data_IF_670311383514
#
_entry.id   IF_670311383514
#
_cell.length_a   1.000
_cell.length_b   1.000
_cell.length_c   1.000
_cell.angle_alpha   90.00
_cell.angle_beta   90.00
_cell.angle_gamma   90.00
#
_symmetry.space_group_name_H-M   'P 1'
#
loop_
_entity.id
_entity.type
_entity.pdbx_description
1 polymer ?
#
# COMPACT_ATOMS: atom_id res chain seq x y z
N UNK A 1 -17.17 19.13 -4.14
CA UNK A 1 -18.46 18.33 -3.40
C UNK A 1 -18.48 16.77 -3.60
N UNK A 2 -18.61 15.71 -3.34
CA UNK A 2 -19.20 14.76 -3.74
C UNK A 2 -20.71 14.43 -3.87
N UNK A 3 -20.80 13.91 -5.14
CA UNK A 3 -22.54 14.54 -5.53
C UNK A 3 -23.42 13.38 -4.44
N UNK A 4 -23.09 12.37 -3.29
CA UNK A 4 -23.49 11.42 -2.74
C UNK A 4 -24.08 12.36 -1.51
N UNK A 5 -23.36 13.53 -0.82
CA UNK A 5 -23.76 14.15 0.29
C UNK A 5 -24.42 14.93 -0.17
N UNK A 6 -25.04 15.35 -1.28
CA UNK A 6 -26.02 16.29 -2.18
C UNK A 6 -27.52 15.51 -2.02
N UNK A 7 -27.41 13.89 -2.68
CA UNK A 7 -28.21 13.58 -2.74
C UNK A 7 -28.97 12.99 -1.55
N UNK A 8 -28.39 12.98 -0.29
CA UNK A 8 -28.49 12.32 0.75
C UNK A 8 -28.89 13.36 1.91
N UNK A 9 -28.90 14.66 1.58
CA UNK A 9 -29.29 16.10 1.93
C UNK A 9 -28.29 16.04 3.84
N UNK A 10 -27.10 15.43 3.82
CA UNK A 10 -25.56 15.46 4.98
C UNK A 10 -25.01 16.40 4.46
N UNK A 11 -25.73 17.36 4.34
CA UNK A 11 -24.54 18.54 3.87
C UNK A 11 -24.00 19.65 5.10
N UNK A 12 -22.98 19.14 5.15
CA UNK A 12 -22.10 20.09 6.37
C UNK A 12 -21.72 21.32 5.62
N UNK A 13 -21.87 22.32 6.26
CA UNK A 13 -21.55 23.99 5.60
C UNK A 13 -19.97 24.21 5.70
N UNK A 14 -19.34 22.95 6.75
CA UNK A 14 -18.05 23.58 6.51
C UNK A 14 -17.13 22.51 5.27
N UNK A 15 -17.82 21.71 4.57
CA UNK A 15 -17.07 21.01 4.03
C UNK A 15 -16.41 21.20 2.43
N UNK A 16 -17.32 22.54 2.15
CA UNK A 16 -16.41 23.58 0.66
C UNK A 16 -15.45 24.10 1.41
N UNK A 17 -15.47 24.18 2.48
CA UNK A 17 -14.37 25.41 3.34
C UNK A 17 -13.16 24.29 3.42
N UNK A 18 -13.46 22.89 4.24
CA UNK A 18 -12.72 22.04 4.31
C UNK A 18 -12.04 21.84 3.03
N UNK A 19 -12.71 21.47 1.46
CA UNK A 19 -12.58 21.02 0.24
C UNK A 19 -11.20 22.00 -0.93
N UNK A 20 -11.97 22.95 -0.16
CA UNK A 20 -10.83 24.57 -0.63
C UNK A 20 -9.70 24.80 0.01
N UNK A 21 -9.71 24.58 1.18
CA UNK A 21 -8.32 24.51 2.11
C UNK A 21 -7.61 23.34 1.94
N UNK A 22 -8.40 22.25 1.55
CA UNK A 22 -7.35 20.86 1.47
C UNK A 22 -6.87 21.25 -0.40
N UNK A 23 -7.38 21.78 -0.90
CA UNK A 23 -6.89 22.30 -2.75
C UNK A 23 -6.01 23.61 -2.43
N UNK A 24 -6.39 24.58 -1.34
CA UNK A 24 -4.75 25.40 -1.17
C UNK A 24 -3.91 24.91 -0.69
N UNK A 25 -4.31 24.13 0.40
CA UNK A 25 -2.92 23.74 1.02
C UNK A 25 -1.54 23.60 0.33
N UNK A 26 -0.46 24.25 0.60
CA UNK A 26 0.47 23.97 0.07
C UNK A 26 1.12 22.87 0.23
N UNK A 27 1.61 21.89 -1.14
CA UNK A 27 1.91 20.82 -0.89
C UNK A 27 2.79 19.88 0.13
N UNK A 28 2.36 20.00 0.91
CA UNK A 28 2.71 19.68 2.24
C UNK A 28 3.57 18.35 2.08
N UNK A 29 5.40 18.48 2.32
CA UNK A 29 6.20 16.96 2.23
C UNK A 29 5.75 16.14 2.97
N UNK A 30 4.95 14.76 2.55
CA UNK A 30 4.86 13.92 3.57
C UNK A 30 6.10 13.45 4.30
N UNK A 31 5.71 13.12 5.73
CA UNK A 31 7.22 12.27 6.24
C UNK A 31 7.47 11.25 5.49
N UNK A 32 6.77 10.38 5.71
CA UNK A 32 6.40 8.77 5.43
C UNK A 32 5.01 8.78 4.18
N UNK A 33 5.37 7.73 2.80
CA UNK A 33 5.06 6.93 1.83
C UNK A 33 4.76 5.80 2.21
N UNK A 34 3.58 5.27 1.38
CA UNK A 34 3.20 3.87 1.68
C UNK A 34 2.42 3.76 -0.06
N UNK A 35 3.61 3.06 -0.82
CA UNK A 35 3.26 2.83 -1.66
C UNK A 35 2.50 1.69 -2.30
N UNK A 36 1.75 0.82 -2.50
CA UNK A 36 0.67 -0.06 -2.55
C UNK A 36 0.22 0.12 -4.18
N UNK A 37 -0.62 -1.11 -4.52
CA UNK A 37 -1.25 -1.05 -6.05
C UNK A 37 -2.55 -2.09 -5.64
N UNK A 38 -3.71 -2.43 -6.46
CA UNK A 38 -4.86 -2.75 -6.47
C UNK A 38 -4.66 -3.94 -6.47
N UNK A 39 -5.56 -4.82 -5.51
CA UNK A 39 -5.58 -6.78 -5.26
C UNK A 39 -6.38 -6.82 -6.31
N UNK A 40 -7.57 -6.81 -6.37
CA UNK A 40 -8.48 -7.11 -7.32
C UNK A 40 -9.70 -5.98 -7.94
N UNK A 41 -9.97 -6.61 -8.92
CA UNK A 41 -10.93 -5.64 -9.94
C UNK A 41 -11.95 -4.87 -8.81
N UNK A 42 -12.23 -5.55 -7.53
CA UNK A 42 -13.06 -5.08 -6.82
C UNK A 42 -12.34 -3.78 -6.09
N UNK A 43 -11.18 -4.03 -5.80
CA UNK A 43 -10.35 -3.55 -4.88
C UNK A 43 -10.27 -1.78 -5.31
N UNK A 44 -10.92 -1.26 -6.46
CA UNK A 44 -10.83 -0.30 -7.46
C UNK A 44 -11.98 0.54 -6.34
N UNK A 45 -13.29 0.07 -5.79
CA UNK A 45 -14.51 0.35 -5.08
C UNK A 45 -14.17 0.79 -3.98
N UNK A 46 -12.93 0.26 -3.23
CA UNK A 46 -12.98 0.54 -1.73
C UNK A 46 -11.47 1.70 -1.90
N UNK A 47 -10.72 2.26 -3.12
CA UNK A 47 -10.75 3.14 -2.83
C UNK A 47 -11.21 4.49 -2.77
N UNK A 48 -11.28 5.49 -1.71
CA UNK A 48 -12.08 6.64 -1.04
C UNK A 48 -12.11 7.41 -2.38
N UNK A 49 -11.73 7.34 -3.69
CA UNK A 49 -11.90 8.50 -4.58
C UNK A 49 -12.94 8.65 -5.48
N UNK A 50 -13.66 7.50 -5.41
CA UNK A 50 -14.95 6.94 -5.90
C UNK A 50 -16.47 7.23 -4.90
N UNK A 51 -17.09 6.40 -4.32
CA UNK A 51 -18.22 6.16 -3.61
C UNK A 51 -18.00 5.55 -2.63
N UNK A 52 -17.21 6.61 -1.67
CA UNK A 52 -17.00 6.49 0.01
C UNK A 52 -18.06 5.51 0.57
N UNK A 53 -19.31 5.80 0.33
CA UNK A 53 -20.58 4.84 0.58
C UNK A 53 -20.15 3.22 0.58
N UNK A 54 -19.60 3.05 -0.76
CA UNK A 54 -19.26 1.74 -0.88
C UNK A 54 -17.47 1.60 -0.64
N UNK A 55 -16.85 2.32 -0.46
CA UNK A 55 -15.34 1.88 0.64
C UNK A 55 -15.95 1.73 1.69
N UNK A 56 -16.75 2.36 2.51
CA UNK A 56 -16.86 1.70 3.32
C UNK A 56 -17.39 0.91 4.26
N UNK A 57 -18.16 -0.11 3.32
CA UNK A 57 -18.40 -1.56 3.25
C UNK A 57 -17.54 -2.28 3.64
N UNK A 58 -17.81 -3.70 4.45
CA UNK A 58 -16.98 -4.80 4.29
C UNK A 58 -17.22 -5.40 3.53
N UNK A 59 -16.02 -6.12 2.26
CA UNK A 59 -16.12 -6.74 1.35
C UNK A 59 -16.91 -8.18 1.38
N UNK A 60 -17.94 -8.71 2.67
CA UNK A 60 -18.05 -9.63 3.25
C UNK A 60 -19.86 -9.69 3.43
N UNK A 61 -20.62 -9.00 2.95
CA UNK A 61 -22.06 -8.62 2.96
C UNK A 61 -22.83 -9.10 1.75
N UNK A 62 -23.11 -10.36 1.24
CA UNK A 62 -24.42 -11.09 0.45
C UNK A 62 -25.04 -10.21 -0.07
N UNK A 63 -25.26 -8.69 0.56
CA UNK A 63 -26.46 -8.32 0.11
C UNK A 63 -26.12 -7.46 -1.19
N UNK A 64 -25.07 -7.67 -2.20
CA UNK A 64 -24.36 -6.86 -2.79
C UNK A 64 -24.15 -8.02 -4.10
N UNK A 65 -25.31 -8.34 -5.09
CA UNK A 65 -24.65 -8.90 -6.28
C UNK A 65 -25.28 -7.93 -7.39
N UNK A 66 -26.41 -7.14 -7.32
CA UNK A 66 -26.94 -6.45 -8.44
C UNK A 66 -25.50 -5.31 -8.60
N UNK A 67 -25.09 -4.63 -8.01
CA UNK A 67 -24.22 -3.23 -7.94
C UNK A 67 -23.01 -4.09 -8.58
N UNK A 68 -22.60 -5.78 -8.11
CA UNK A 68 -21.04 -5.30 -8.46
C UNK A 68 -21.29 -5.93 -10.92
N UNK A 69 -22.59 -6.50 -10.73
CA UNK A 69 -22.69 -6.52 -11.91
C UNK A 69 -22.93 -5.34 -13.14
N UNK A 70 -24.05 -4.33 -12.23
CA UNK A 70 -23.85 -2.83 -12.96
C UNK A 70 -22.11 -1.79 -12.83
N UNK A 71 -21.80 -2.46 -12.11
CA UNK A 71 -20.18 -1.82 -12.08
C UNK A 71 -19.43 -2.91 -12.26
N UNK A 72 -19.36 -3.86 -12.82
CA UNK A 72 -18.10 -4.60 -13.25
C UNK A 72 -17.63 -4.35 -14.74
N UNK A 73 -18.67 -3.73 -15.39
CA UNK A 73 -17.72 -2.92 -16.69
C UNK A 73 -17.15 -1.51 -16.55
N UNK A 74 -17.44 -1.34 -15.22
CA UNK A 74 -16.69 0.08 -15.18
C UNK A 74 -15.65 -0.30 -14.49
N UNK A 75 -15.37 -1.30 -13.58
CA UNK A 75 -14.10 -1.56 -12.93
C UNK A 75 -13.21 -2.11 -14.32
N UNK A 76 -13.43 -3.05 -15.27
CA UNK A 76 -13.01 -3.63 -16.06
C UNK A 76 -12.22 -2.32 -17.15
N UNK A 77 -12.79 -1.47 -17.62
CA UNK A 77 -12.60 -0.37 -18.48
C UNK A 77 -11.55 0.85 -17.22
N UNK A 78 -11.87 0.80 -16.21
CA UNK A 78 -10.44 1.24 -15.11
C UNK A 78 -9.65 0.86 -15.48
N UNK A 79 -9.63 -0.42 -14.81
CA UNK A 79 -8.32 -1.11 -14.82
C UNK A 79 -7.90 -1.17 -16.49
N UNK A 80 -8.71 -1.14 -17.44
CA UNK A 80 -7.14 -1.09 -18.94
C UNK A 80 -6.93 0.29 -19.04
N UNK A 81 -7.73 1.23 -18.68
CA UNK A 81 -7.27 3.02 -18.65
C UNK A 81 -5.96 3.09 -17.91
N UNK A 82 -6.12 2.52 -16.37
CA UNK A 82 -5.05 2.82 -15.68
C UNK A 82 -3.57 1.50 -16.18
N UNK A 83 -3.99 0.67 -16.80
CA UNK A 83 -3.24 0.03 -17.67
C UNK A 83 -2.42 0.65 -18.81
N UNK A 84 -2.85 1.15 -19.78
CA UNK A 84 -2.77 2.13 -20.85
C UNK A 84 -2.10 3.21 -20.71
N UNK A 85 -2.74 4.06 -19.62
CA UNK A 85 -2.02 5.34 -19.39
C UNK A 85 -1.90 5.55 -17.95
N UNK A 86 -1.65 4.30 -17.41
CA UNK A 86 -0.80 4.66 -15.88
C UNK A 86 0.33 4.78 -15.92
N UNK A 87 1.32 6.16 -15.45
CA UNK A 87 2.28 6.20 -15.91
C UNK A 87 3.44 6.48 -14.86
N UNK A 88 2.71 6.98 -13.52
CA UNK A 88 3.37 7.39 -12.33
C UNK A 88 1.95 6.95 -10.75
N UNK A 89 2.48 6.61 -9.93
CA UNK A 89 1.80 6.29 -8.84
C UNK A 89 1.27 7.70 -8.66
N UNK A 90 0.13 7.26 -7.86
CA UNK A 90 -0.98 8.61 -7.15
C UNK A 90 -1.24 8.46 -5.99
N UNK A 91 -1.63 9.56 -5.64
CA UNK A 91 -1.84 10.15 -3.93
C UNK A 91 -3.35 9.09 -4.03
N UNK A 92 -3.57 8.03 -3.17
CA UNK A 92 -5.21 7.17 -3.30
C UNK A 92 -5.07 7.75 -2.08
N UNK A 93 -4.44 8.39 -0.54
CA UNK A 93 -4.93 9.07 0.90
C UNK A 93 -4.08 9.78 1.41
N UNK A 94 -4.33 10.71 2.01
CA UNK A 94 -3.55 11.56 2.78
C UNK A 94 -3.89 11.48 4.29
N UNK A 95 -3.03 10.74 5.27
CA UNK A 95 -3.31 10.80 6.54
C UNK A 95 -2.59 11.47 7.82
N UNK A 96 -2.79 12.33 8.58
CA UNK A 96 -2.22 13.10 9.54
C UNK A 96 -2.65 13.31 10.84
N UNK A 97 -2.02 11.91 11.45
CA UNK A 97 -1.74 11.73 13.16
C UNK A 97 -0.72 12.43 13.86
N UNK A 98 -1.46 13.23 14.11
CA UNK A 98 -0.49 14.04 15.26
C UNK A 98 0.39 14.90 14.42
N UNK A 99 1.68 14.54 14.76
CA UNK A 99 2.98 15.15 14.05
C UNK A 99 3.19 14.08 12.90
N UNK A 100 2.54 13.17 12.69
CA UNK A 100 3.06 11.73 11.79
C UNK A 100 2.00 12.68 10.41
N UNK A 101 2.59 12.37 9.20
CA UNK A 101 2.27 13.02 7.97
C UNK A 101 2.04 12.03 7.38
N UNK A 102 1.48 11.00 6.50
CA UNK A 102 1.35 9.54 5.71
C UNK A 102 0.60 10.10 4.69
N UNK A 103 1.16 9.34 3.18
CA UNK A 103 0.79 9.20 2.00
C UNK A 103 0.45 7.87 1.93
N UNK A 104 -0.46 7.45 1.32
CA UNK A 104 -0.58 6.20 0.47
C UNK A 104 -0.68 6.58 -0.87
N UNK A 105 0.34 5.99 -1.78
CA UNK A 105 0.19 6.14 -3.43
C UNK A 105 -0.19 4.78 -3.69
N UNK A 106 -0.86 4.77 -4.95
CA UNK A 106 -1.04 3.46 -5.67
C UNK A 106 0.04 3.69 -6.94
N UNK A 107 0.63 1.95 -7.20
CA UNK A 107 0.79 2.32 -8.52
C UNK A 107 -0.42 1.68 -9.13
N UNK A 108 -0.74 2.31 -10.52
CA UNK A 108 -1.86 1.78 -11.44
C UNK A 108 -1.49 0.39 -12.24
N UNK A 109 -1.50 -0.38 -11.34
CA UNK A 109 -1.15 -1.95 -11.16
C UNK A 109 -2.10 -2.82 -10.39
N UNK A 110 -2.70 -4.19 -10.98
CA UNK A 110 -3.37 -5.11 -10.54
C UNK A 110 -2.63 -5.95 -10.24
N UNK A 111 -2.92 -6.70 -9.02
CA UNK A 111 -2.41 -8.01 -8.76
C UNK A 111 -1.64 -8.74 -9.81
N UNK A 112 -2.51 -9.62 -10.71
CA UNK A 112 -2.22 -10.18 -12.10
C UNK A 112 -1.30 -9.91 -13.13
N UNK A 113 -1.00 -8.51 -12.77
CA UNK A 113 -0.23 -7.78 -13.62
C UNK A 113 1.03 -7.95 -12.84
N UNK A 114 1.35 -8.17 -11.64
CA UNK A 114 2.19 -8.85 -11.13
C UNK A 114 2.71 -9.92 -11.03
N UNK A 115 1.92 -11.02 -11.72
CA UNK A 115 2.51 -12.27 -12.56
C UNK A 115 3.12 -12.14 -13.93
N UNK A 116 2.56 -11.45 -14.51
CA UNK A 116 2.94 -11.00 -15.73
C UNK A 116 4.63 -10.81 -15.97
N UNK A 117 5.37 -11.62 -16.31
CA UNK A 117 7.47 -11.34 -16.69
C UNK A 117 7.38 -10.35 -17.36
N UNK A 118 6.60 -10.03 -18.21
CA UNK A 118 6.62 -9.18 -19.11
C UNK A 118 6.25 -7.58 -18.65
N UNK A 119 5.50 -7.47 -17.62
CA UNK A 119 5.10 -6.11 -17.15
C UNK A 119 6.38 -5.98 -16.15
N UNK A 120 7.44 -6.64 -15.64
CA UNK A 120 8.17 -6.38 -14.50
C UNK A 120 8.97 -5.13 -15.02
N UNK A 121 9.44 -5.15 -16.03
CA UNK A 121 10.30 -3.69 -16.17
C UNK A 121 9.20 -2.48 -16.17
N UNK A 122 7.87 -2.58 -16.67
CA UNK A 122 7.29 -1.52 -16.62
C UNK A 122 6.61 -1.12 -14.94
N UNK A 123 6.32 -2.28 -14.43
CA UNK A 123 6.20 -2.01 -13.00
C UNK A 123 7.64 -1.44 -12.24
N UNK A 124 8.28 -1.89 -12.62
CA UNK A 124 9.54 -1.36 -11.84
C UNK A 124 10.02 -0.26 -12.11
N UNK A 125 9.79 0.67 -13.07
CA UNK A 125 9.44 1.94 -13.80
C UNK A 125 8.92 2.49 -13.07
N UNK A 126 7.49 2.09 -12.77
CA UNK A 126 6.54 3.06 -12.14
C UNK A 126 6.80 2.89 -10.77
N UNK A 127 7.26 1.98 -10.21
CA UNK A 127 7.66 2.12 -8.48
C UNK A 127 9.54 3.07 -8.47
N UNK A 128 10.27 2.70 -9.40
CA UNK A 128 11.16 4.03 -9.56
C UNK A 128 11.05 5.27 -9.74
N UNK A 129 10.03 5.65 -10.39
CA UNK A 129 9.27 7.23 -10.69
C UNK A 129 8.90 7.28 -8.88
N UNK A 130 8.32 6.67 -8.66
CA UNK A 130 7.65 7.03 -7.39
C UNK A 130 8.39 6.92 -6.40
N UNK A 131 9.65 6.52 -6.13
CA UNK A 131 10.71 6.57 -5.46
C UNK A 131 11.29 8.14 -5.28
N UNK A 132 11.64 8.20 -6.82
CA UNK A 132 12.20 9.52 -7.03
C UNK A 132 11.58 10.67 -6.83
N UNK A 133 10.09 10.74 -7.18
CA UNK A 133 9.17 12.29 -6.26
C UNK A 133 9.34 11.69 -4.92
N UNK A 134 9.37 11.11 -4.21
CA UNK A 134 9.64 10.98 -2.77
C UNK A 134 10.64 11.48 -2.41
N UNK A 135 11.97 11.04 -3.05
CA UNK A 135 13.12 11.89 -2.63
C UNK A 135 13.29 13.24 -3.04
N UNK A 136 12.42 13.50 -4.33
CA UNK A 136 12.45 15.40 -4.33
C UNK A 136 11.52 15.79 -3.91
N UNK A 137 10.47 15.15 -3.28
CA UNK A 137 9.45 15.98 -2.38
C UNK A 137 9.80 15.89 -1.05
N UNK A 138 11.17 15.23 -0.64
CA UNK A 138 12.23 15.60 0.88
C UNK A 138 11.48 14.28 1.58
N UNK A 139 10.44 13.13 0.97
CA UNK A 139 9.61 12.37 1.83
C UNK A 139 10.90 11.38 2.42
N UNK A 140 11.10 11.28 4.39
CA UNK A 140 11.74 10.50 4.66
C UNK A 140 11.77 9.06 4.65
N UNK A 141 10.83 8.39 4.43
CA UNK A 141 10.35 7.48 4.70
C UNK A 141 9.55 6.81 3.15
N UNK A 142 9.85 5.86 2.33
CA UNK A 142 8.91 5.46 1.37
C UNK A 142 8.86 3.66 1.75
N UNK A 143 7.79 3.23 2.38
CA UNK A 143 7.45 2.08 2.72
C UNK A 143 6.98 1.01 0.86
N UNK A 144 7.77 0.30 0.44
CA UNK A 144 6.88 -0.96 -0.41
C UNK A 144 5.86 -1.75 0.07
N UNK A 145 4.47 -1.65 -0.03
CA UNK A 145 3.58 -2.37 0.43
C UNK A 145 3.16 -3.40 -1.00
N UNK A 146 2.38 -4.60 -0.48
CA UNK A 146 2.43 -5.46 -0.92
C UNK A 146 3.15 -6.37 -2.10
N UNK A 147 2.83 -6.48 -3.64
CA UNK A 147 4.14 -7.27 -4.17
C UNK A 147 5.07 -5.81 -5.12
N UNK A 148 4.96 -5.12 -4.66
CA UNK A 148 6.34 -3.48 -4.24
C UNK A 148 7.87 -3.93 -4.23
N UNK A 149 7.34 -5.19 -2.95
CA UNK A 149 8.72 -5.55 -2.61
C UNK A 149 9.30 -7.10 -2.77
N UNK A 150 8.44 -7.29 -3.99
CA UNK A 150 8.41 -8.74 -4.51
C UNK A 150 9.90 -9.36 -4.25
N UNK A 151 10.67 -10.14 -4.15
CA UNK A 151 12.20 -10.07 -4.22
C UNK A 151 12.46 -10.42 -5.50
N UNK A 152 11.50 -11.29 -6.56
CA UNK A 152 11.61 -11.47 -7.62
C UNK A 152 10.98 -10.56 -8.64
N UNK A 153 10.52 -9.04 -7.98
CA UNK A 153 10.61 -8.08 -8.92
C UNK A 153 11.66 -6.78 -8.54
N UNK A 154 12.08 -6.68 -7.54
CA UNK A 154 13.25 -6.10 -7.29
C UNK A 154 14.31 -5.93 -6.00
N UNK A 155 14.12 -7.46 -5.95
CA UNK A 155 14.99 -7.62 -4.63
C UNK A 155 14.30 -6.95 -3.27
N UNK A 156 12.98 -6.71 -3.13
CA UNK A 156 12.29 -6.27 -2.05
C UNK A 156 13.39 -4.98 -1.49
N UNK A 157 13.36 -3.91 -2.79
CA UNK A 157 13.88 -2.55 -3.21
C UNK A 157 15.36 -1.97 -3.08
N UNK A 158 16.26 -3.50 -3.04
CA UNK A 158 17.70 -3.52 -3.44
C UNK A 158 17.86 -3.41 -4.44
N UNK A 159 16.99 -3.52 -5.76
CA UNK A 159 17.38 -3.05 -7.12
C UNK A 159 17.84 -1.50 -6.84
N UNK A 160 16.86 -0.82 -6.36
CA UNK A 160 16.88 0.84 -6.78
C UNK A 160 17.79 1.28 -5.29
N UNK A 161 17.96 0.73 -4.46
CA UNK A 161 19.12 1.29 -3.57
C UNK A 161 20.54 1.32 -4.35
N UNK A 162 20.86 -0.04 -4.75
CA UNK A 162 22.17 -0.50 -5.69
C UNK A 162 22.33 0.78 -7.20
N UNK A 163 21.13 1.49 -7.45
CA UNK A 163 20.84 2.09 -8.58
C UNK A 163 21.08 3.44 -8.27
N UNK A 164 20.26 3.64 -6.85
CA UNK A 164 20.56 4.88 -6.39
C UNK A 164 21.08 5.16 -5.12
N UNK A 165 22.34 5.21 -4.87
CA UNK A 165 22.75 4.93 -3.82
C UNK A 165 22.73 6.31 -2.91
N UNK A 166 22.80 7.60 -3.83
CA UNK A 166 22.67 8.89 -2.74
C UNK A 166 20.68 9.14 -2.58
N UNK A 167 19.94 8.21 -2.70
CA UNK A 167 18.67 8.51 -2.29
C UNK A 167 18.55 9.01 -0.61
N UNK A 168 18.06 10.07 0.10
CA UNK A 168 17.62 10.78 0.97
C UNK A 168 16.57 10.15 1.11
N UNK A 169 15.60 9.03 0.55
CA UNK A 169 14.54 8.17 1.24
C UNK A 169 15.20 7.07 1.85
N UNK A 170 14.08 7.07 2.70
CA UNK A 170 14.40 5.39 3.16
C UNK A 170 14.01 4.24 2.90
N UNK A 171 14.03 3.36 2.10
CA UNK A 171 13.19 2.47 1.37
C UNK A 171 13.04 1.55 2.57
N UNK A 172 11.74 1.09 2.63
CA UNK A 172 11.37 -0.12 4.14
C UNK A 172 10.47 -0.96 3.02
N UNK A 173 10.32 -2.07 3.91
CA UNK A 173 9.43 -3.41 3.23
C UNK A 173 8.25 -3.57 4.52
N UNK A 174 8.73 -3.01 5.47
CA UNK A 174 7.93 -3.16 6.79
C UNK A 174 8.13 -4.63 7.68
N UNK A 175 9.06 -5.41 6.82
CA UNK A 175 8.91 -6.67 7.58
C UNK A 175 9.84 -6.86 9.04
N UNK A 176 10.75 -5.75 9.07
CA UNK A 176 11.58 -5.77 10.49
C UNK A 176 10.72 -5.23 11.50
N UNK A 177 9.35 -4.32 11.17
CA UNK A 177 8.34 -4.24 12.04
C UNK A 177 7.30 -4.85 12.31
N UNK A 178 6.98 -5.88 11.61
CA UNK A 178 5.98 -7.33 11.69
C UNK A 178 6.85 -7.91 12.27
N UNK A 179 8.44 -8.50 12.18
CA UNK A 179 9.12 -9.64 12.95
C UNK A 179 8.86 -8.86 14.33
N UNK A 180 9.23 -7.77 14.45
CA UNK A 180 9.45 -7.36 16.03
C UNK A 180 8.30 -6.83 16.67
N UNK A 181 6.76 -6.79 16.49
CA UNK A 181 5.22 -7.19 16.60
C UNK A 181 5.56 -9.01 17.05
N UNK A 182 5.44 -9.67 16.49
CA UNK A 182 5.92 -11.19 16.41
C UNK A 182 6.63 -11.16 17.57
N UNK A 183 8.15 -11.21 17.75
CA UNK A 183 8.70 -11.20 18.73
C UNK A 183 8.19 -10.66 20.27
N UNK A 184 7.41 -9.66 20.15
CA UNK A 184 6.79 -8.95 21.32
C UNK A 184 5.96 -9.87 21.69
N UNK A 185 5.08 -10.49 20.96
CA UNK A 185 3.90 -11.45 21.19
C UNK A 185 4.19 -12.81 22.12
N UNK A 186 5.43 -12.99 21.52
CA UNK A 186 5.83 -14.62 21.99
C UNK A 186 6.52 -14.34 23.56
N UNK A 187 5.97 -14.90 24.41
CA UNK A 187 6.29 -14.69 26.10
C UNK A 187 7.62 -15.08 25.92
N UNK A 188 8.73 -14.58 26.79
CA UNK A 188 10.16 -14.29 27.20
C UNK A 188 10.36 -15.32 27.45
N UNK A 189 9.46 -16.37 28.27
CA UNK A 189 10.11 -17.88 29.03
C UNK A 189 9.48 -19.06 27.95
N UNK A 190 9.17 -18.55 26.96
CA UNK A 190 8.95 -20.04 25.72
C UNK A 190 10.46 -20.62 25.41
N UNK A 191 10.27 -22.10 25.93
CA UNK A 191 11.10 -22.74 25.26
C UNK A 191 11.11 -23.40 23.82
N UNK A 192 10.00 -23.16 23.19
CA UNK A 192 9.83 -23.74 22.11
C UNK A 192 8.85 -23.01 21.59
N UNK A 193 9.17 -22.70 20.12
CA UNK A 193 8.15 -22.39 18.84
C UNK A 193 8.21 -22.88 18.01
N UNK A 194 6.56 -23.16 17.12
CA UNK A 194 6.21 -23.56 16.21
C UNK A 194 5.97 -22.76 15.26
N UNK A 195 6.59 -22.32 14.03
CA UNK A 195 6.67 -21.33 13.40
C UNK A 195 5.43 -21.56 12.14
N UNK A 196 4.19 -21.47 11.95
CA UNK A 196 3.74 -22.04 10.76
C UNK A 196 3.28 -21.15 9.80
N UNK A 197 4.62 -20.67 9.42
CA UNK A 197 4.41 -20.02 8.09
C UNK A 197 4.94 -20.78 7.11
N UNK A 198 4.94 -20.36 5.89
CA UNK A 198 5.56 -20.63 4.68
C UNK A 198 7.00 -20.03 5.03
N UNK A 199 8.12 -19.73 3.71
CA UNK A 199 9.63 -19.41 3.75
C UNK A 199 9.23 -17.77 3.27
N UNK A 200 9.03 -16.93 4.85
CA UNK A 200 9.19 -15.53 4.22
C UNK A 200 9.91 -14.58 4.86
N UNK A 201 10.08 -13.51 4.51
CA UNK A 201 11.04 -12.75 5.20
C UNK A 201 10.78 -12.11 6.58
N UNK A 202 9.56 -12.50 6.85
CA UNK A 202 9.01 -12.36 8.21
C UNK A 202 9.67 -13.54 8.83
N UNK A 203 8.63 -14.58 8.41
CA UNK A 203 9.03 -15.85 8.94
C UNK A 203 10.92 -16.26 9.07
N UNK A 204 11.28 -15.95 8.61
CA UNK A 204 12.83 -16.09 8.66
C UNK A 204 13.64 -15.52 9.23
N UNK A 205 13.42 -14.09 9.27
CA UNK A 205 13.92 -13.20 10.21
C UNK A 205 13.07 -13.35 12.01
N UNK A 206 11.87 -13.97 12.02
CA UNK A 206 11.29 -14.39 13.32
C UNK A 206 12.41 -15.64 13.82
N UNK A 207 12.21 -16.57 12.76
CA UNK A 207 13.05 -17.36 13.31
C UNK A 207 14.80 -17.41 13.77
N UNK A 208 15.36 -16.64 13.05
CA UNK A 208 16.68 -16.00 13.46
C UNK A 208 16.98 -15.26 14.62
N UNK A 209 15.90 -14.25 14.97
CA UNK A 209 15.81 -13.64 16.08
C UNK A 209 15.38 -14.56 17.30
N UNK A 210 14.96 -15.64 17.29
CA UNK A 210 14.14 -16.43 18.22
C UNK A 210 15.85 -17.43 18.50
N UNK A 211 16.34 -18.34 17.55
CA UNK A 211 17.41 -18.63 17.70
C UNK A 211 18.66 -18.09 18.57
N UNK A 212 18.95 -16.92 18.04
CA UNK A 212 19.83 -15.73 18.75
C UNK A 212 19.30 -15.76 20.22
N UNK A 213 18.15 -15.94 20.53
CA UNK A 213 17.71 -16.22 22.18
C UNK A 213 17.40 -17.52 22.87
N UNK A 214 18.18 -18.32 22.33
CA UNK A 214 18.24 -19.94 22.40
C UNK A 214 16.94 -20.50 22.87
N UNK A 215 15.97 -20.29 21.81
CA UNK A 215 14.01 -20.71 21.66
C UNK A 215 14.51 -21.94 20.32
N UNK A 216 14.43 -22.92 21.15
CA UNK A 216 14.62 -23.92 19.81
C UNK A 216 13.15 -23.68 18.76
N UNK A 217 13.31 -23.48 17.91
CA UNK A 217 12.38 -23.34 17.18
C UNK A 217 11.93 -24.43 15.49
N UNK A 218 10.90 -24.59 15.21
CA UNK A 218 10.61 -26.23 14.76
C UNK A 218 9.65 -24.90 13.09
N UNK A 219 10.41 -25.36 11.79
CA UNK A 219 9.29 -25.11 10.84
C UNK A 219 9.16 -26.26 10.07
N UNK A 220 7.64 -26.33 10.00
CA UNK A 220 6.50 -27.18 9.18
C UNK A 220 6.89 -26.63 7.86
#
# INVERSE_FOLDING_TARGET
MPLYDYVYSTMDKSSDQLYETSLRGAEETPGLVHLTHMTDLQSVYHLRIGFASVASRPSATGAMWWYMWVLWPVAWLSMALAWAYGSSAFVVERIKLGKLRMQTWAVPRYNFQYGLSWERESINGLIERAILDADARGVKVLSLGLLNQAKQLNGGGELFRHRYPKLRVRLVDGSGLATAVVLRSIPRDAKQVLLHAGPSKVACATAAALCERGVQNRSS
#
